data_IF_675905404689
#
_entry.id   IF_675905404689
#
_cell.length_a   1.000
_cell.length_b   1.000
_cell.length_c   1.000
_cell.angle_alpha   90.00
_cell.angle_beta   90.00
_cell.angle_gamma   90.00
#
_symmetry.space_group_name_H-M   'P 1'
#
loop_
_entity.id
_entity.type
_entity.pdbx_description
1 polymer ?
#
# COMPACT_ATOMS: atom_id res chain seq x y z
N UNK A 1 -6.31 -33.35 -18.52
CA UNK A 1 -5.57 -32.03 -18.96
C UNK A 1 -6.96 -31.09 -19.36
N UNK A 2 -7.06 -30.21 -19.09
CA UNK A 2 -7.91 -28.61 -19.22
C UNK A 2 -8.26 -29.18 -20.64
N UNK A 3 -9.68 -28.46 -20.90
CA UNK A 3 -10.19 -28.20 -22.76
C UNK A 3 -8.74 -27.27 -23.83
N UNK A 4 -8.53 -26.59 -22.91
CA UNK A 4 -7.62 -25.52 -23.68
C UNK A 4 -6.16 -26.19 -23.64
N UNK A 5 -5.79 -27.24 -22.93
CA UNK A 5 -4.14 -28.32 -23.19
C UNK A 5 -4.94 -29.01 -24.06
N UNK A 6 -6.09 -29.58 -24.29
CA UNK A 6 -6.35 -30.34 -25.76
C UNK A 6 -6.11 -29.67 -26.80
N UNK A 7 -6.62 -28.22 -26.79
CA UNK A 7 -6.94 -27.87 -28.16
C UNK A 7 -5.38 -27.38 -28.33
N UNK A 8 -4.29 -27.15 -27.36
CA UNK A 8 -3.19 -26.38 -27.48
C UNK A 8 -2.39 -27.69 -28.35
N UNK A 9 -2.64 -28.72 -28.32
CA UNK A 9 -2.06 -30.17 -28.29
C UNK A 9 -2.81 -30.33 -29.63
N UNK A 10 -3.60 -29.70 -30.15
CA UNK A 10 -4.03 -29.86 -31.45
C UNK A 10 -3.95 -28.91 -32.29
N UNK A 11 -3.19 -27.89 -31.88
CA UNK A 11 -3.52 -26.61 -32.93
C UNK A 11 -1.95 -27.34 -33.67
N UNK A 12 -1.80 -26.90 -34.59
CA UNK A 12 -0.19 -26.92 -36.06
C UNK A 12 1.25 -26.16 -35.00
N UNK A 13 2.04 -26.45 -34.40
CA UNK A 13 2.86 -25.64 -33.64
C UNK A 13 2.99 -24.58 -34.11
N UNK A 14 2.96 -23.97 -33.13
CA UNK A 14 3.50 -22.34 -33.78
C UNK A 14 4.84 -21.86 -33.68
N UNK A 15 5.70 -21.80 -34.53
CA UNK A 15 7.59 -22.01 -34.78
C UNK A 15 7.59 -21.90 -33.71
N UNK A 16 8.61 -22.93 -32.91
CA UNK A 16 9.56 -22.09 -31.70
C UNK A 16 10.20 -20.98 -31.43
N UNK A 17 10.23 -20.36 -31.00
CA UNK A 17 10.73 -18.78 -30.89
C UNK A 17 12.03 -19.51 -31.89
N UNK A 18 12.47 -18.19 -32.78
CA UNK A 18 13.58 -18.58 -33.20
C UNK A 18 14.73 -17.91 -32.72
N UNK A 19 14.69 -18.08 -31.46
CA UNK A 19 15.65 -17.02 -30.51
C UNK A 19 15.63 -16.82 -29.05
N UNK A 20 16.73 -17.06 -28.39
CA UNK A 20 16.87 -16.93 -27.10
C UNK A 20 16.07 -15.44 -26.47
N UNK A 21 14.75 -14.98 -26.11
CA UNK A 21 15.01 -13.70 -25.02
C UNK A 21 16.27 -13.05 -24.79
N UNK A 22 16.31 -11.72 -25.18
CA UNK A 22 17.54 -10.73 -24.83
C UNK A 22 16.75 -9.92 -23.64
N UNK A 23 17.78 -9.18 -22.93
CA UNK A 23 17.60 -8.69 -21.63
C UNK A 23 16.86 -7.25 -22.29
N UNK A 24 16.87 -6.82 -23.09
CA UNK A 24 16.49 -5.34 -24.04
C UNK A 24 15.23 -5.94 -24.38
N UNK A 25 14.77 -6.74 -24.55
CA UNK A 25 13.17 -7.59 -25.14
C UNK A 25 12.25 -7.25 -24.42
N UNK A 26 11.20 -6.69 -24.93
CA UNK A 26 9.91 -6.07 -24.61
C UNK A 26 9.43 -7.51 -23.97
N UNK A 27 9.30 -7.71 -22.93
CA UNK A 27 7.96 -8.80 -22.60
C UNK A 27 6.89 -8.52 -22.06
N UNK A 28 6.28 -7.42 -21.33
CA UNK A 28 5.35 -7.01 -21.73
C UNK A 28 5.21 -5.78 -21.55
N UNK A 29 3.66 -5.33 -21.89
CA UNK A 29 3.12 -3.99 -21.93
C UNK A 29 2.05 -3.93 -21.28
N UNK A 30 2.13 -2.78 -20.21
CA UNK A 30 1.34 -2.78 -19.06
C UNK A 30 0.64 -1.30 -19.52
N UNK A 31 -0.86 -1.17 -19.47
CA UNK A 31 -1.34 0.19 -19.81
C UNK A 31 -1.89 0.85 -18.39
N UNK A 32 -1.57 2.04 -17.97
CA UNK A 32 -2.00 2.57 -17.28
C UNK A 32 -2.58 4.03 -17.24
N UNK A 33 -3.57 4.55 -16.66
CA UNK A 33 -5.02 5.56 -16.26
C UNK A 33 -3.90 6.92 -17.05
N UNK A 34 -3.79 6.98 -18.11
CA UNK A 34 -2.80 8.61 -18.26
C UNK A 34 -3.93 9.70 -17.56
N UNK A 35 -2.86 10.96 -16.98
CA UNK A 35 -3.77 12.25 -16.44
C UNK A 35 -4.37 12.59 -17.53
N UNK A 36 -4.05 12.34 -18.91
CA UNK A 36 -4.50 13.17 -20.08
C UNK A 36 -5.76 12.77 -21.20
N UNK A 37 -6.02 11.29 -20.02
CA UNK A 37 -7.48 10.44 -20.27
C UNK A 37 -6.84 9.23 -21.28
N UNK A 38 -5.84 9.31 -22.01
CA UNK A 38 -5.60 8.64 -22.77
C UNK A 38 -4.35 7.36 -21.81
N UNK A 39 -5.38 5.25 -21.90
CA UNK A 39 -4.17 4.94 -21.85
C UNK A 39 -2.84 5.11 -22.09
N UNK A 40 -1.36 5.27 -21.20
CA UNK A 40 -0.14 5.07 -21.86
C UNK A 40 0.14 3.38 -21.53
N UNK A 41 0.76 2.29 -23.21
CA UNK A 41 1.18 1.57 -22.79
C UNK A 41 2.61 1.12 -22.24
N UNK A 42 2.79 1.28 -20.90
CA UNK A 42 4.36 1.09 -20.17
C UNK A 42 5.27 -0.43 -20.89
N UNK A 43 6.28 0.00 -21.58
CA UNK A 43 7.29 -1.12 -22.04
C UNK A 43 7.94 -1.91 -21.43
N UNK A 44 7.70 -2.92 -20.43
CA UNK A 44 8.77 -3.40 -19.45
C UNK A 44 9.43 -4.77 -20.33
N UNK A 45 10.77 -4.62 -19.82
CA UNK A 45 11.61 -5.39 -20.74
C UNK A 45 11.87 -6.37 -19.78
N UNK A 46 12.45 -7.68 -20.00
CA UNK A 46 13.06 -8.93 -19.73
C UNK A 46 14.04 -8.69 -18.40
N UNK A 47 15.06 -7.38 -18.93
CA UNK A 47 15.51 -7.07 -17.76
C UNK A 47 15.62 -6.53 -16.63
N UNK A 48 14.14 -5.53 -17.01
CA UNK A 48 13.90 -4.90 -15.83
C UNK A 48 13.00 -5.90 -14.74
N UNK A 49 12.07 -6.85 -15.03
CA UNK A 49 11.28 -7.99 -14.58
C UNK A 49 12.53 -8.66 -13.32
N UNK A 50 13.85 -8.87 -14.25
CA UNK A 50 14.72 -9.61 -13.43
C UNK A 50 15.30 -8.73 -12.33
N UNK A 51 15.43 -7.50 -12.68
CA UNK A 51 16.39 -6.70 -11.79
C UNK A 51 15.45 -6.23 -10.32
N UNK A 52 14.13 -6.07 -10.37
CA UNK A 52 13.52 -5.93 -9.73
C UNK A 52 13.21 -6.77 -9.03
N UNK A 53 12.66 -8.41 -9.28
CA UNK A 53 12.99 -9.50 -8.45
C UNK A 53 14.10 -9.26 -7.85
N UNK A 54 15.33 -9.86 -8.30
CA UNK A 54 16.49 -9.22 -7.63
C UNK A 54 16.90 -8.44 -6.33
N UNK A 55 16.58 -6.86 -6.76
CA UNK A 55 16.23 -6.18 -5.77
C UNK A 55 15.44 -6.14 -4.73
N UNK A 56 14.10 -7.04 -4.98
CA UNK A 56 13.53 -7.07 -3.30
C UNK A 56 13.73 -8.54 -3.13
N UNK A 57 14.43 -9.78 -3.33
CA UNK A 57 14.89 -10.98 -3.09
C UNK A 57 15.90 -10.38 -1.96
N UNK A 58 16.68 -9.53 -2.34
CA UNK A 58 17.84 -9.03 -1.57
C UNK A 58 17.67 -7.97 -0.62
N UNK A 59 16.56 -7.52 -0.68
CA UNK A 59 15.53 -6.73 0.53
C UNK A 59 15.04 -7.30 1.48
N UNK A 60 14.59 -8.41 0.67
CA UNK A 60 14.09 -9.38 1.74
C UNK A 60 15.18 -10.28 2.58
N UNK A 61 16.26 -10.78 1.97
CA UNK A 61 17.75 -11.34 2.77
C UNK A 61 18.12 -10.24 3.98
N UNK A 62 18.09 -9.32 3.54
CA UNK A 62 18.07 -7.90 4.70
C UNK A 62 17.47 -7.87 5.58
N UNK A 63 15.86 -8.08 5.53
CA UNK A 63 14.59 -8.31 6.31
C UNK A 63 15.31 -9.33 7.32
N UNK A 64 15.59 -10.36 6.32
CA UNK A 64 16.48 -11.95 7.16
C UNK A 64 17.19 -11.16 8.40
N UNK A 65 17.95 -10.98 7.56
CA UNK A 65 19.24 -11.10 8.48
C UNK A 65 19.43 -9.66 9.86
N UNK A 66 18.05 -8.59 9.42
CA UNK A 66 18.32 -7.91 10.89
C UNK A 66 16.98 -8.58 11.65
N UNK A 67 16.44 -9.10 11.35
CA UNK A 67 14.28 -9.73 11.85
C UNK A 67 13.92 -10.93 11.96
N UNK A 68 15.06 -11.99 10.90
CA UNK A 68 14.58 -13.15 10.97
C UNK A 68 13.74 -13.92 10.03
N UNK A 69 13.57 -12.65 9.80
CA UNK A 69 11.89 -12.86 8.32
C UNK A 69 12.11 -12.91 7.24
N UNK A 70 13.45 -13.70 6.34
CA UNK A 70 13.66 -14.27 5.23
C UNK A 70 12.64 -14.60 4.37
N UNK A 71 12.57 -14.51 2.73
CA UNK A 71 11.30 -15.11 2.55
C UNK A 71 12.17 -16.49 1.33
N UNK A 72 11.31 -17.50 1.79
CA UNK A 72 11.89 -19.08 1.31
C UNK A 72 10.74 -19.91 0.65
N UNK A 73 11.36 -20.88 0.62
CA UNK A 73 9.91 -22.19 -0.42
C UNK A 73 9.15 -22.53 0.37
N UNK A 74 9.03 -22.52 1.71
CA UNK A 74 7.70 -22.75 2.38
C UNK A 74 6.74 -21.41 2.53
N UNK A 75 6.78 -20.53 2.10
CA UNK A 75 6.23 -19.04 2.06
C UNK A 75 5.09 -19.78 0.88
N UNK A 76 3.31 -19.15 1.23
CA UNK A 76 2.36 -18.98 0.60
C UNK A 76 2.03 -17.38 0.55
N UNK A 77 1.86 -16.96 -0.63
CA UNK A 77 0.60 -16.07 -1.00
C UNK A 77 -0.37 -16.52 -1.58
N UNK A 78 -1.02 -15.48 -1.10
CA UNK A 78 -2.55 -15.15 -1.99
C UNK A 78 -2.64 -14.26 -3.43
N UNK A 79 -2.63 -14.65 -4.17
CA UNK A 79 -3.17 -13.75 -5.60
C UNK A 79 -4.18 -13.70 -5.70
N UNK A 80 -4.72 -12.08 -5.42
CA UNK A 80 -6.01 -11.83 -6.04
C UNK A 80 -6.14 -10.87 -6.48
N UNK A 81 -5.11 -10.14 -6.86
CA UNK A 81 -4.91 -8.36 -7.25
C UNK A 81 -4.69 -9.21 -8.71
N UNK A 82 -5.04 -7.84 -10.15
CA UNK A 82 -5.30 -8.07 -11.53
C UNK A 82 -3.57 -8.32 -11.43
N UNK A 83 -3.13 -9.20 -12.37
CA UNK A 83 -2.37 -9.17 -13.01
C UNK A 83 -1.82 -8.45 -14.14
N UNK A 84 -2.74 -7.91 -14.37
CA UNK A 84 -2.63 -6.13 -15.18
C UNK A 84 -1.71 -4.96 -14.02
N UNK A 85 -1.51 -5.02 -13.29
CA UNK A 85 -0.95 -4.49 -12.52
C UNK A 85 0.67 -5.06 -12.11
N UNK A 86 1.55 -4.31 -12.56
CA UNK A 86 2.60 -4.42 -12.05
C UNK A 86 2.74 -5.26 -10.51
N UNK A 87 2.19 -4.71 -9.63
CA UNK A 87 2.37 -4.62 -8.18
C UNK A 87 2.32 -6.23 -7.77
N UNK A 88 1.13 -7.07 -8.16
CA UNK A 88 0.83 -8.64 -7.95
C UNK A 88 1.76 -9.53 -9.05
N UNK A 89 2.40 -8.88 -10.23
CA UNK A 89 2.97 -9.27 -11.18
C UNK A 89 4.22 -9.75 -10.62
N UNK A 90 5.39 -8.41 -10.30
CA UNK A 90 6.34 -8.98 -10.02
C UNK A 90 6.50 -9.42 -8.50
N UNK A 91 5.79 -9.51 -7.94
CA UNK A 91 5.65 -10.42 -6.34
C UNK A 91 5.50 -11.83 -6.72
N UNK A 92 4.23 -12.38 -7.63
CA UNK A 92 4.45 -13.52 -8.32
C UNK A 92 6.11 -13.43 -8.69
N UNK A 93 6.62 -13.61 -9.49
CA UNK A 93 7.76 -13.56 -10.26
C UNK A 93 8.56 -13.65 -9.02
N UNK A 94 8.80 -12.52 -8.15
CA UNK A 94 9.75 -13.23 -7.18
C UNK A 94 9.45 -14.18 -6.17
N UNK A 95 8.27 -14.70 -5.97
CA UNK A 95 7.57 -16.00 -5.47
C UNK A 95 8.08 -16.94 -6.28
N UNK A 96 7.86 -17.13 -7.16
CA UNK A 96 8.36 -18.12 -8.05
C UNK A 96 10.01 -18.51 -8.41
N UNK A 97 10.90 -17.01 -8.16
CA UNK A 97 12.44 -17.22 -7.95
C UNK A 97 12.77 -17.86 -6.94
N UNK A 98 12.22 -17.78 -5.90
CA UNK A 98 12.31 -18.53 -4.67
C UNK A 98 11.91 -19.81 -4.09
N UNK A 99 11.29 -20.77 -5.61
CA UNK A 99 10.52 -21.41 -5.25
C UNK A 99 9.12 -21.57 -4.66
N UNK A 100 8.78 -20.23 -3.86
CA UNK A 100 7.65 -20.78 -2.88
C UNK A 100 5.96 -20.90 -3.35
N UNK A 101 5.35 -21.00 -2.89
CA UNK A 101 3.70 -21.08 -3.14
C UNK A 101 3.28 -20.44 -3.42
N UNK A 102 2.07 -20.11 -4.66
CA UNK A 102 1.22 -19.39 -5.04
C UNK A 102 -0.28 -19.87 -5.20
N UNK A 103 -1.03 -19.48 -4.31
CA UNK A 103 -2.48 -19.70 -4.55
C UNK A 103 -3.32 -18.79 -5.11
N UNK A 104 -4.62 -18.99 -5.64
CA UNK A 104 -5.04 -18.23 -6.73
C UNK A 104 -6.03 -18.44 -6.18
N UNK A 105 -6.67 -16.67 -6.26
CA UNK A 105 -8.28 -16.82 -5.63
C UNK A 105 -9.30 -17.17 -6.69
N UNK A 106 -10.60 -17.34 -6.25
CA UNK A 106 -11.72 -17.74 -6.44
C UNK A 106 -12.17 -16.73 -7.87
N UNK A 107 -11.49 -15.72 -7.51
CA UNK A 107 -12.62 -14.82 -8.74
C UNK A 107 -13.50 -13.22 -8.05
N UNK A 108 -13.57 -13.91 -6.74
CA UNK A 108 -14.80 -13.28 -5.88
C UNK A 108 -14.24 -12.31 -4.96
N UNK A 109 -14.64 -11.30 -5.31
CA UNK A 109 -14.43 -9.91 -4.19
C UNK A 109 -14.81 -10.19 -2.66
N UNK A 110 -16.32 -10.68 -2.59
CA UNK A 110 -16.99 -11.22 -1.45
C UNK A 110 -16.30 -12.96 -1.17
N UNK A 111 -15.64 -13.40 -1.77
CA UNK A 111 -14.65 -14.72 -1.85
C UNK A 111 -13.41 -14.98 -0.58
N UNK A 112 -12.79 -13.31 -0.71
CA UNK A 112 -11.36 -13.26 -0.90
C UNK A 112 -10.75 -13.62 0.92
N UNK A 113 -11.79 -13.11 1.59
CA UNK A 113 -11.32 -13.80 3.49
C UNK A 113 -11.55 -15.52 3.62
N UNK A 114 -12.28 -16.02 2.44
CA UNK A 114 -12.74 -17.59 2.44
C UNK A 114 -11.26 -17.87 1.94
N UNK A 115 -10.96 -17.67 0.76
CA UNK A 115 -9.82 -18.55 0.65
C UNK A 115 -8.65 -18.43 0.76
N UNK A 116 -8.37 -16.56 1.56
CA UNK A 116 -7.21 -16.56 2.74
C UNK A 116 -7.61 -17.48 3.56
N UNK A 117 -8.60 -17.74 4.38
CA UNK A 117 -8.74 -19.00 5.83
C UNK A 117 -8.45 -20.27 4.97
N UNK A 118 -8.76 -20.75 3.61
CA UNK A 118 -8.70 -21.99 3.10
C UNK A 118 -6.78 -21.94 2.92
N UNK A 119 -6.32 -20.89 2.44
CA UNK A 119 -4.97 -20.96 2.08
C UNK A 119 -3.99 -21.08 2.93
N UNK A 120 -4.52 -19.76 4.09
CA UNK A 120 -3.52 -20.12 4.96
C UNK A 120 -2.14 -19.06 4.59
N UNK A 121 -1.83 -18.47 3.85
CA UNK A 121 -1.24 -17.44 3.75
C UNK A 121 0.22 -17.00 4.44
N UNK A 122 1.23 -16.98 4.20
CA UNK A 122 2.51 -16.60 5.13
C UNK A 122 2.74 -15.39 5.09
N UNK A 123 2.71 -14.81 3.75
CA UNK A 123 2.76 -13.07 3.53
C UNK A 123 1.13 -13.13 2.49
N UNK A 124 1.24 -11.93 3.44
CA UNK A 124 -0.09 -11.10 3.42
C UNK A 124 -0.13 -9.81 2.34
N UNK A 125 -0.15 -9.88 0.98
CA UNK A 125 0.23 -8.97 0.13
C UNK A 125 -1.17 -7.87 -0.39
N UNK A 126 -1.29 -6.80 -0.31
CA UNK A 126 -2.70 -6.06 -0.35
C UNK A 126 -2.22 -4.55 -0.85
N UNK A 127 -3.56 -3.84 -0.65
CA UNK A 127 -3.57 -2.62 -1.14
C UNK A 127 -4.31 -1.58 0.31
N UNK A 128 -3.90 -0.14 0.42
CA UNK A 128 -4.03 0.26 1.62
C UNK A 128 -6.15 -0.16 1.61
N UNK A 129 -6.66 -0.09 0.60
CA UNK A 129 -8.04 -0.30 0.96
C UNK A 129 -8.43 -2.02 1.33
N UNK A 130 -7.87 -2.43 1.29
CA UNK A 130 -7.52 -3.91 1.61
C UNK A 130 -7.22 -4.06 3.22
N UNK A 131 -6.23 -3.32 3.60
CA UNK A 131 -5.83 -2.95 5.05
C UNK A 131 -7.11 -2.37 6.01
N UNK A 132 -7.44 -0.97 5.44
CA UNK A 132 -8.57 -0.35 6.10
C UNK A 132 -10.22 -1.18 6.05
N UNK A 133 -10.33 -2.35 5.07
CA UNK A 133 -10.82 -3.37 5.61
C UNK A 133 -11.37 -4.01 6.61
N UNK A 134 -9.49 -4.55 6.92
CA UNK A 134 -9.76 -4.96 7.89
C UNK A 134 -9.01 -4.18 9.02
N UNK A 135 -8.98 -3.12 9.23
CA UNK A 135 -8.95 -2.10 10.35
C UNK A 135 -10.54 -2.53 10.69
N UNK A 136 -11.39 -1.64 9.87
CA UNK A 136 -12.41 -1.42 10.18
C UNK A 136 -13.61 -2.30 10.68
N UNK A 137 -13.55 -3.59 10.31
CA UNK A 137 -13.78 -5.06 10.51
C UNK A 137 -13.48 -5.25 12.04
N UNK A 138 -12.55 -5.04 12.36
CA UNK A 138 -11.64 -5.32 13.68
C UNK A 138 -12.12 -4.33 14.62
N UNK A 139 -12.61 -2.96 14.53
CA UNK A 139 -13.07 -1.76 15.10
C UNK A 139 -14.69 -2.26 14.75
N UNK A 140 -15.26 -2.78 14.12
CA UNK A 140 -16.72 -3.01 14.36
C UNK A 140 -17.34 -4.28 15.08
N UNK A 141 -16.43 -5.13 15.15
CA UNK A 141 -16.51 -6.01 16.10
C UNK A 141 -15.76 -5.81 17.39
N UNK A 142 -14.87 -5.08 17.81
CA UNK A 142 -14.77 -4.06 19.21
C UNK A 142 -16.05 -3.66 19.41
N UNK A 143 -16.61 -2.67 18.84
CA UNK A 143 -17.54 -2.06 19.22
C UNK A 143 -18.85 -2.93 19.44
N UNK A 144 -19.13 -3.89 18.73
CA UNK A 144 -20.20 -4.83 19.46
C UNK A 144 -19.93 -5.48 20.40
N UNK A 145 -18.69 -5.57 20.97
CA UNK A 145 -18.24 -6.03 22.36
C UNK A 145 -18.54 -6.15 23.81
N UNK A 146 -18.26 -6.96 24.56
CA UNK A 146 -18.27 -6.24 26.08
C UNK A 146 -17.29 -5.16 26.24
N UNK A 147 -18.25 -4.21 27.69
CA UNK A 147 -17.08 -3.29 27.75
C UNK A 147 -16.02 -3.95 28.55
N UNK A 148 -15.92 -5.15 28.80
CA UNK A 148 -14.60 -5.71 29.18
C UNK A 148 -13.47 -6.27 28.47
N UNK A 149 -14.09 -6.75 27.33
CA UNK A 149 -13.20 -6.83 25.97
C UNK A 149 -12.91 -5.81 25.94
N UNK A 150 -14.01 -5.10 25.28
CA UNK A 150 -13.05 -3.50 24.37
C UNK A 150 -12.12 -3.37 25.61
N UNK A 151 -11.91 -3.22 26.91
CA UNK A 151 -10.69 -2.74 27.84
C UNK A 151 -9.62 -3.79 27.83
N UNK A 152 -9.92 -5.08 27.44
CA UNK A 152 -9.08 -5.66 27.56
C UNK A 152 -7.93 -5.49 26.28
N UNK A 153 -9.15 -5.26 25.48
CA UNK A 153 -8.10 -5.42 24.08
C UNK A 153 -7.51 -4.07 23.75
N UNK A 154 -8.20 -2.99 24.59
CA UNK A 154 -7.35 -1.19 24.27
C UNK A 154 -6.45 -1.80 25.42
N UNK A 155 -5.67 -2.23 26.51
CA UNK A 155 -4.98 -2.45 27.40
C UNK A 155 -3.73 -3.28 26.55
N UNK A 156 -3.85 -4.37 25.77
CA UNK A 156 -3.43 -5.29 25.18
C UNK A 156 -2.62 -4.20 23.96
N UNK A 157 -3.17 -3.79 23.17
CA UNK A 157 -3.22 -3.02 22.12
C UNK A 157 -2.06 -1.62 22.64
N UNK A 158 -2.39 -0.73 23.63
CA UNK A 158 -1.94 -0.09 24.19
C UNK A 158 -0.27 -0.28 24.71
N UNK A 159 -0.50 -2.07 25.30
CA UNK A 159 0.90 -2.30 26.27
C UNK A 159 1.84 -2.94 24.85
N UNK A 160 1.17 -3.55 23.91
CA UNK A 160 1.97 -4.13 23.00
C UNK A 160 2.09 -2.92 21.93
N UNK A 161 1.90 -2.00 21.83
CA UNK A 161 2.02 -0.72 21.12
C UNK A 161 3.55 0.21 21.51
N UNK A 162 3.60 0.11 23.05
CA UNK A 162 4.37 0.77 23.66
C UNK A 162 6.09 0.16 23.65
N UNK A 163 5.94 -1.58 23.33
CA UNK A 163 6.67 -1.82 23.79
C UNK A 163 7.15 -1.73 21.79
N UNK A 164 6.95 -1.79 20.97
CA UNK A 164 7.15 -1.79 19.35
C UNK A 164 7.86 -0.23 19.19
N UNK A 165 6.85 0.89 19.85
CA UNK A 165 7.25 2.27 19.77
C UNK A 165 8.97 2.01 20.54
N UNK A 166 9.32 1.51 21.77
CA UNK A 166 10.58 0.95 22.51
C UNK A 166 11.49 0.20 21.55
N UNK A 167 11.45 -0.14 20.60
CA UNK A 167 11.70 -1.20 19.55
C UNK A 167 12.34 -3.14 20.60
N UNK A 168 11.45 -2.96 20.89
CA UNK A 168 10.91 -4.00 21.47
C UNK A 168 10.71 -4.88 20.18
N UNK A 169 11.09 -6.43 19.52
CA UNK A 169 10.77 -6.96 18.57
C UNK A 169 9.41 -7.47 18.66
N UNK A 170 8.27 -7.31 17.86
CA UNK A 170 6.65 -7.49 18.21
C UNK A 170 6.44 -8.92 18.60
N UNK A 171 7.44 -10.23 18.63
CA UNK A 171 6.93 -11.38 19.15
C UNK A 171 7.22 -11.43 20.30
N UNK A 172 8.18 -10.56 20.77
CA UNK A 172 8.45 -10.07 22.64
C UNK A 172 7.80 -8.70 23.07
N UNK A 173 7.41 -7.93 22.67
CA UNK A 173 6.50 -6.81 22.87
C UNK A 173 5.29 -7.36 24.05
N UNK A 174 4.39 -8.03 23.99
CA UNK A 174 3.69 -9.00 24.84
C UNK A 174 3.02 -10.16 23.93
N UNK A 175 3.66 -10.89 24.72
CA UNK A 175 3.36 -12.63 23.75
C UNK A 175 2.23 -13.13 24.46
N UNK A 176 1.30 -12.81 25.85
CA UNK A 176 0.18 -13.05 26.33
C UNK A 176 -0.56 -12.26 25.66
N UNK A 177 -0.73 -11.52 25.36
CA UNK A 177 -1.57 -10.22 24.48
C UNK A 177 -1.43 -11.31 23.14
N UNK A 178 -0.87 -11.49 22.30
CA UNK A 178 -0.51 -12.36 21.47
C UNK A 178 -1.14 -13.41 21.12
N UNK A 179 -0.91 -14.60 22.25
CA UNK A 179 -2.12 -15.76 22.67
C UNK A 179 -3.28 -15.49 22.53
N UNK A 180 -3.64 -14.34 23.43
CA UNK A 180 -4.98 -14.69 24.32
C UNK A 180 -6.11 -13.51 23.53
N UNK A 181 -5.16 -12.53 22.84
CA UNK A 181 -6.32 -11.48 21.69
C UNK A 181 -6.19 -11.32 20.56
N UNK A 182 -5.00 -11.39 20.00
CA UNK A 182 -4.65 -10.84 18.54
C UNK A 182 -4.18 -12.32 18.08
N UNK A 183 -4.17 -13.23 18.64
CA UNK A 183 -4.30 -14.70 17.72
C UNK A 183 -6.10 -14.77 17.12
N UNK A 184 -7.07 -13.86 17.79
CA UNK A 184 -8.12 -13.85 17.14
C UNK A 184 -8.27 -13.64 15.65
N UNK A 185 -7.19 -12.08 15.49
CA UNK A 185 -7.06 -11.31 14.38
C UNK A 185 -6.22 -11.64 13.47
N UNK A 186 -5.82 -12.44 13.92
CA UNK A 186 -4.65 -13.17 13.21
C UNK A 186 -5.03 -14.41 12.12
N UNK A 187 -6.15 -15.05 13.21
CA UNK A 187 -6.89 -16.88 12.73
C UNK A 187 -7.30 -15.92 11.07
N UNK A 188 -8.18 -14.25 11.42
CA UNK A 188 -8.95 -14.13 10.02
C UNK A 188 -8.33 -13.84 8.83
N UNK A 189 -6.49 -13.78 9.15
CA UNK A 189 -6.11 -13.89 7.77
C UNK A 189 -5.50 -15.01 7.95
N UNK A 190 -6.05 -16.11 7.67
CA UNK A 190 -5.35 -17.61 7.69
C UNK A 190 -4.14 -18.12 9.27
N UNK A 191 -3.93 -17.60 10.24
CA UNK A 191 -3.23 -17.75 11.35
C UNK A 191 -1.66 -18.06 11.14
N UNK A 192 -1.55 -18.07 9.60
CA UNK A 192 0.00 -18.36 9.48
C UNK A 192 0.70 -16.76 8.46
N UNK A 193 -0.28 -15.44 8.47
CA UNK A 193 1.12 -14.30 8.18
C UNK A 193 1.81 -13.92 9.04
N UNK A 194 3.09 -14.05 8.53
CA UNK A 194 4.61 -13.81 8.91
C UNK A 194 5.03 -12.27 8.11
N UNK A 195 4.62 -11.61 7.47
CA UNK A 195 4.80 -10.35 6.95
C UNK A 195 3.36 -10.07 6.05
N UNK A 196 3.53 -8.50 6.63
CA UNK A 196 2.31 -7.82 5.66
C UNK A 196 2.82 -7.00 4.81
N UNK A 197 2.39 -6.85 3.86
CA UNK A 197 3.16 -6.24 2.36
C UNK A 197 2.50 -4.96 1.87
N UNK A 198 1.99 -3.77 2.19
CA UNK A 198 1.07 -2.93 1.56
C UNK A 198 2.08 -1.86 -0.05
N UNK A 199 1.22 -1.88 -0.79
CA UNK A 199 1.71 -0.54 -2.00
C UNK A 199 0.98 -0.55 -2.97
N UNK A 200 1.10 0.13 -4.02
CA UNK A 200 0.37 0.76 -5.02
C UNK A 200 -0.31 1.88 -4.42
N UNK A 201 -0.23 2.64 -3.20
CA UNK A 201 -1.06 3.55 -2.70
C UNK A 201 -0.22 3.87 -1.56
N UNK A 202 -0.38 5.31 -0.10
CA UNK A 202 0.52 4.86 0.57
C UNK A 202 -0.55 4.20 1.92
N UNK A 203 -0.65 3.73 2.77
CA UNK A 203 -1.12 3.49 3.85
C UNK A 203 -1.47 4.46 4.86
N UNK A 204 -2.56 4.54 5.56
CA UNK A 204 -2.66 5.16 6.86
C UNK A 204 -1.66 5.22 7.85
N UNK A 205 -1.00 6.07 8.25
CA UNK A 205 -0.09 5.63 9.84
C UNK A 205 -0.78 5.03 10.63
N UNK A 206 -2.14 5.40 11.05
CA UNK A 206 -2.71 4.71 12.41
C UNK A 206 -3.10 3.37 11.75
N UNK A 207 -3.32 2.85 10.69
CA UNK A 207 -3.94 1.70 9.81
C UNK A 207 -2.78 0.66 10.10
N UNK A 208 -1.39 1.12 9.55
CA UNK A 208 -0.20 0.44 9.73
C UNK A 208 0.24 -0.08 11.38
N UNK A 209 0.39 0.93 11.88
CA UNK A 209 0.16 1.24 13.10
C UNK A 209 -0.43 -0.01 14.09
N UNK A 210 -1.44 0.00 13.52
CA UNK A 210 -2.70 -0.97 14.20
C UNK A 210 -2.18 -2.35 13.79
N UNK A 211 -2.20 -2.79 12.47
CA UNK A 211 -1.72 -3.47 11.78
C UNK A 211 -0.29 -4.58 12.26
N UNK A 212 0.65 -3.40 12.55
CA UNK A 212 2.26 -4.05 13.30
C UNK A 212 1.90 -4.61 14.24
N UNK A 213 0.52 -4.28 15.23
CA UNK A 213 0.56 -4.80 16.96
C UNK A 213 -0.73 -5.85 16.32
N UNK A 214 -1.74 -5.70 15.50
CA UNK A 214 -2.55 -6.82 15.89
C UNK A 214 -2.66 -8.12 15.05
N UNK A 215 -1.24 -8.11 14.26
CA UNK A 215 -0.84 -9.02 13.34
C UNK A 215 -0.15 -9.72 13.87
N UNK A 216 0.53 -8.89 14.92
CA UNK A 216 2.20 -9.51 15.10
C UNK A 216 2.86 -10.05 14.71
N UNK A 217 3.39 -8.97 13.22
CA UNK A 217 4.16 -9.51 12.21
C UNK A 217 4.55 -8.38 11.52
N UNK A 218 5.74 -8.10 11.08
CA UNK A 218 6.09 -6.94 10.28
C UNK A 218 5.15 -6.53 9.53
N UNK A 219 5.00 -5.42 9.22
CA UNK A 219 4.29 -4.69 8.15
C UNK A 219 5.03 -3.69 7.03
N UNK A 220 5.40 -3.68 6.11
CA UNK A 220 6.34 -3.42 4.92
C UNK A 220 5.27 -2.21 4.10
N UNK A 221 6.06 -1.35 3.72
CA UNK A 221 5.26 -0.41 2.57
C UNK A 221 6.63 -0.28 1.37
N UNK A 222 6.35 -0.59 0.33
CA UNK A 222 6.48 -0.44 -0.76
C UNK A 222 6.30 0.13 -1.47
N UNK A 223 7.14 1.81 -2.60
CA UNK A 223 6.56 2.44 -3.06
C UNK A 223 7.26 2.32 -4.72
N UNK A 224 6.84 2.22 -6.23
CA UNK A 224 7.19 2.44 -7.25
C UNK A 224 5.66 2.44 -8.06
N UNK A 225 6.38 2.00 -9.69
CA UNK A 225 5.47 2.33 -10.75
C UNK A 225 5.66 1.31 -11.95
N UNK A 226 4.30 1.73 -12.50
CA UNK A 226 4.90 0.60 -13.29
C UNK A 226 5.75 1.16 -14.65
N UNK A 227 6.61 2.30 -14.61
CA UNK A 227 7.20 2.61 -14.94
C UNK A 227 8.73 2.28 -14.67
N UNK A 228 8.98 1.46 -13.52
CA UNK A 228 9.93 0.92 -12.97
C UNK A 228 9.78 -0.39 -12.31
N UNK A 229 8.94 -1.38 -13.46
CA UNK A 229 8.70 -2.47 -13.08
C UNK A 229 8.26 -2.85 -11.53
N UNK A 230 7.43 -2.16 -11.18
CA UNK A 230 7.44 -2.19 -9.71
C UNK A 230 7.78 -1.82 -8.30
N UNK A 231 7.80 -2.20 -7.30
CA UNK A 231 8.99 -1.66 -6.25
C UNK A 231 9.94 -0.99 -6.79
N UNK A 232 10.23 0.13 -6.57
CA UNK A 232 11.65 1.00 -5.90
C UNK A 232 12.37 1.02 -5.32
N UNK A 233 11.33 1.46 -3.58
CA UNK A 233 11.53 1.44 -2.31
C UNK A 233 10.92 0.52 -1.93
N UNK A 234 11.87 -0.28 -0.81
CA UNK A 234 10.79 -1.23 0.25
C UNK A 234 10.98 -0.50 1.55
N UNK A 235 10.12 -0.25 2.36
CA UNK A 235 10.01 0.39 4.23
C UNK A 235 10.87 -1.01 4.91
N UNK A 236 11.67 -0.30 5.95
CA UNK A 236 12.09 -1.57 6.95
C UNK A 236 10.93 -1.79 8.17
N UNK A 237 10.40 -2.75 8.88
CA UNK A 237 9.02 -2.26 9.48
C UNK A 237 9.70 -2.04 10.99
N UNK A 238 10.64 -0.89 11.24
CA UNK A 238 11.11 -0.14 12.30
C UNK A 238 10.03 0.98 13.00
N UNK A 239 9.48 1.36 13.91
CA UNK A 239 8.78 2.35 13.99
C UNK A 239 8.89 3.64 13.22
N UNK A 240 10.14 3.80 13.18
CA UNK A 240 10.77 5.41 12.78
C UNK A 240 10.27 5.48 11.25
N UNK A 241 10.02 4.30 10.35
CA UNK A 241 9.23 4.13 9.12
C UNK A 241 7.77 4.05 8.61
N UNK A 242 7.58 4.20 9.89
CA UNK A 242 5.80 4.73 9.77
C UNK A 242 5.50 5.77 8.87
N UNK A 243 4.62 5.09 7.79
CA UNK A 243 3.88 6.27 6.89
C UNK A 243 5.38 6.74 5.94
N UNK A 244 6.91 5.69 5.42
CA UNK A 244 7.39 6.19 5.06
C UNK A 244 7.43 4.58 3.82
N UNK A 245 7.65 5.16 2.89
CA UNK A 245 8.70 3.95 1.82
C UNK A 245 10.21 3.13 1.93
N UNK A 246 10.87 4.10 2.91
CA UNK A 246 12.21 3.12 3.44
C UNK A 246 13.19 3.59 2.25
N UNK A 247 14.32 2.43 2.29
CA UNK A 247 14.99 2.88 0.96
C UNK A 247 14.95 2.69 -0.06
N UNK A 248 15.71 2.69 -1.03
CA UNK A 248 16.09 2.42 -2.35
C UNK A 248 15.82 1.03 -2.61
N UNK A 249 15.34 0.11 -4.04
CA UNK A 249 16.14 -1.18 -4.15
C UNK A 249 17.54 -1.21 -4.57
N UNK A 250 18.50 -1.63 -4.04
CA UNK A 250 19.64 -1.89 -4.48
C UNK A 250 20.04 -1.67 -5.93
N UNK A 251 18.79 -2.13 -6.61
CA UNK A 251 19.20 -2.48 -8.58
C UNK A 251 18.71 -0.64 -9.26
N UNK A 252 18.47 -0.09 -8.24
CA UNK A 252 18.04 1.46 -8.36
C UNK A 252 19.03 2.40 -7.96
N UNK A 253 19.50 3.62 -8.45
CA UNK A 253 19.85 4.99 -8.60
C UNK A 253 18.41 5.77 -7.97
N UNK A 254 18.62 6.55 -7.01
CA UNK A 254 17.74 7.63 -6.67
C UNK A 254 18.24 9.16 -7.32
N UNK A 255 17.39 10.17 -6.62
CA UNK A 255 17.83 11.82 -6.56
C UNK A 255 16.73 12.38 -6.77
N UNK A 256 16.45 13.30 -5.31
CA UNK A 256 16.10 14.62 -5.32
C UNK A 256 15.88 16.16 -6.15
N UNK A 257 15.01 16.07 -6.78
CA UNK A 257 15.27 17.53 -8.09
C UNK A 257 14.35 18.31 -7.41
N UNK A 258 14.91 19.62 -6.81
CA UNK A 258 14.17 20.45 -6.62
C UNK A 258 12.92 20.97 -7.54
N UNK A 259 12.04 21.51 -6.95
CA UNK A 259 11.04 21.92 -7.67
C UNK A 259 10.38 23.36 -7.18
N UNK A 260 10.95 24.20 -7.56
CA UNK A 260 10.98 25.99 -6.93
C UNK A 260 9.37 26.61 -6.92
N UNK A 261 8.77 26.08 -8.11
CA UNK A 261 7.33 26.84 -8.38
C UNK A 261 6.23 26.22 -7.68
N UNK A 262 6.64 24.87 -6.79
CA UNK A 262 5.84 24.65 -5.68
C UNK A 262 6.38 24.36 -3.98
N UNK A 263 7.36 24.92 -4.29
CA UNK A 263 7.92 25.51 -2.92
C UNK A 263 8.79 23.86 -2.21
N UNK A 264 9.77 23.17 -3.28
CA UNK A 264 10.19 21.98 -2.54
C UNK A 264 11.44 22.03 -3.21
N UNK A 265 12.25 21.87 -2.29
CA UNK A 265 13.97 22.26 -2.28
C UNK A 265 14.67 21.08 -1.45
N UNK A 266 15.07 20.28 -2.59
CA UNK A 266 16.47 19.34 -2.54
C UNK A 266 17.51 18.98 -1.33
N UNK A 267 18.00 20.81 -1.71
CA UNK A 267 19.19 21.86 -0.49
C UNK A 267 18.75 21.22 1.15
N UNK A 268 17.53 21.54 1.06
CA UNK A 268 17.13 21.89 2.10
C UNK A 268 17.13 21.02 3.59
N UNK A 269 16.41 21.29 5.00
CA UNK A 269 16.59 19.90 5.61
C UNK A 269 15.35 20.03 6.28
N UNK A 270 14.16 19.14 6.33
CA UNK A 270 14.70 18.14 5.44
C UNK A 270 14.75 17.97 3.86
N UNK A 271 15.21 17.42 3.05
CA UNK A 271 15.19 17.55 2.00
C UNK A 271 14.15 17.27 0.99
N UNK A 272 13.44 18.27 0.06
CA UNK A 272 12.10 17.76 -0.61
C UNK A 272 12.18 18.16 -1.96
N UNK A 273 11.96 17.10 -2.70
CA UNK A 273 11.85 17.34 -4.26
C UNK A 273 11.22 16.08 -4.80
N UNK A 274 11.01 16.67 -6.40
CA UNK A 274 10.67 15.04 -7.02
C UNK A 274 11.77 14.14 -7.10
N UNK A 275 11.10 12.75 -7.00
CA UNK A 275 12.08 11.83 -7.00
C UNK A 275 11.98 11.22 -8.39
N UNK A 276 13.83 10.87 -8.99
CA UNK A 276 14.10 10.88 -10.12
C UNK A 276 14.78 9.02 -9.72
N UNK A 277 14.59 8.25 -10.45
CA UNK A 277 14.90 6.93 -10.52
C UNK A 277 15.58 6.65 -11.81
N UNK A 278 16.87 5.98 -11.79
CA UNK A 278 17.29 5.52 -13.11
C UNK A 278 17.98 3.74 -12.83
N UNK A 279 17.85 2.64 -13.36
CA UNK A 279 18.49 1.65 -13.51
C UNK A 279 18.17 0.60 -14.43
N UNK A 280 17.84 -0.33 -14.05
CA UNK A 280 17.48 -1.58 -15.03
C UNK A 280 15.81 -1.80 -15.35
N UNK A 281 15.45 -1.43 -13.68
CA UNK A 281 13.66 -1.40 -13.85
C UNK A 281 13.15 -0.22 -14.48
N UNK A 282 13.94 0.94 -14.73
CA UNK A 282 13.50 1.78 -15.80
C UNK A 282 12.83 1.21 -17.04
N UNK A 283 12.01 1.41 -17.65
CA UNK A 283 11.17 0.97 -18.22
C UNK A 283 11.54 1.32 -19.82
N UNK A 284 11.35 0.71 -20.88
CA UNK A 284 11.49 1.12 -22.15
C UNK A 284 11.13 2.55 -22.95
N UNK A 285 10.10 2.78 -22.19
CA UNK A 285 9.39 4.11 -22.99
C UNK A 285 7.67 3.65 -23.21
N UNK A 286 7.05 4.60 -23.32
CA UNK A 286 5.74 4.34 -23.77
C UNK A 286 5.73 3.50 -25.34
N UNK A 287 4.82 2.45 -25.40
CA UNK A 287 4.44 2.13 -26.56
C UNK A 287 4.21 3.26 -27.49
N UNK A 288 4.42 2.97 -28.73
CA UNK A 288 3.86 4.09 -29.62
C UNK A 288 3.98 5.60 -29.46
N UNK A 289 4.29 6.13 -28.25
CA UNK A 289 4.58 7.44 -27.59
C UNK A 289 5.63 8.21 -27.70
N UNK A 290 6.39 8.29 -28.38
CA UNK A 290 7.86 8.43 -28.31
C UNK A 290 7.80 10.47 -27.48
N UNK A 291 7.03 10.99 -27.70
CA UNK A 291 7.25 12.17 -27.18
C UNK A 291 6.65 12.07 -25.94
N UNK A 292 5.54 11.53 -25.31
CA UNK A 292 5.83 11.46 -23.59
C UNK A 292 6.71 10.73 -23.38
N UNK A 293 7.15 9.91 -23.72
CA UNK A 293 8.65 9.22 -23.33
C UNK A 293 9.54 10.26 -22.45
N UNK A 294 9.86 11.01 -23.74
CA UNK A 294 10.55 11.96 -24.05
C UNK A 294 10.54 13.34 -22.83
N UNK A 295 8.92 13.73 -22.15
CA UNK A 295 8.80 14.01 -21.17
C UNK A 295 9.09 13.20 -19.81
N UNK A 296 9.19 12.57 -19.92
CA UNK A 296 9.53 11.83 -18.49
C UNK A 296 10.89 10.99 -18.36
N UNK A 297 11.92 10.32 -19.34
CA UNK A 297 13.23 9.83 -19.28
C UNK A 297 13.76 11.05 -19.75
N UNK A 298 14.84 11.55 -19.77
CA UNK A 298 15.89 12.39 -19.80
C UNK A 298 17.20 11.59 -20.35
N UNK A 299 17.58 12.58 -21.07
CA UNK A 299 18.98 11.67 -22.20
C UNK A 299 19.78 10.91 -20.84
N UNK A 300 20.48 11.69 -19.82
CA UNK A 300 21.28 10.50 -18.71
C UNK A 300 20.57 9.22 -18.67
N UNK A 301 19.06 8.91 -18.84
CA UNK A 301 18.38 7.75 -18.34
C UNK A 301 18.01 8.28 -17.20
N UNK A 302 17.38 9.59 -16.40
CA UNK A 302 16.75 9.27 -15.35
C UNK A 302 15.00 9.61 -15.46
N UNK A 303 14.63 8.62 -15.01
CA UNK A 303 13.13 8.84 -14.92
C UNK A 303 12.48 9.63 -13.91
N UNK A 304 11.65 10.68 -14.90
CA UNK A 304 10.80 11.76 -14.17
C UNK A 304 9.34 11.12 -13.66
N UNK A 305 9.15 10.63 -12.18
CA UNK A 305 8.22 9.84 -11.37
C UNK A 305 6.69 10.96 -11.33
N UNK A 306 7.01 12.35 -10.98
CA UNK A 306 5.96 13.30 -11.08
C UNK A 306 5.66 13.06 -9.74
N UNK A 307 6.62 12.32 -8.81
CA UNK A 307 5.82 12.70 -7.44
C UNK A 307 7.19 12.51 -6.28
N UNK A 308 6.80 13.63 -5.27
CA UNK A 308 7.75 14.45 -4.67
C UNK A 308 7.98 13.73 -3.60
N UNK A 309 9.02 13.53 -3.05
CA UNK A 309 9.93 13.21 -2.14
C UNK A 309 10.56 13.62 -1.17
N UNK A 310 10.26 13.16 0.66
CA UNK A 310 10.93 14.19 1.81
C UNK A 310 11.95 12.95 2.00
N UNK A 311 13.18 13.21 2.44
CA UNK A 311 14.40 12.31 2.96
C UNK A 311 14.40 12.89 4.16
N UNK A 312 14.55 11.87 4.99
CA UNK A 312 14.98 12.22 6.65
C UNK A 312 16.33 11.53 6.96
N UNK A 313 16.80 11.50 7.67
CA UNK A 313 18.00 11.62 8.14
C UNK A 313 18.66 10.01 7.97
N UNK A 314 17.75 9.34 8.26
CA UNK A 314 17.96 8.02 8.23
C UNK A 314 18.13 7.43 6.63
N UNK A 315 18.18 8.41 5.94
CA UNK A 315 17.54 8.57 4.48
C UNK A 315 17.00 7.33 4.16
N UNK A 316 15.63 7.33 4.62
CA UNK A 316 14.41 6.56 4.45
C UNK A 316 13.26 8.10 3.74
N UNK A 317 12.68 7.19 2.63
CA UNK A 317 12.23 8.56 1.83
C UNK A 317 10.41 8.04 1.87
N UNK A 318 10.02 8.95 2.24
CA UNK A 318 8.81 9.77 2.61
C UNK A 318 7.88 9.86 0.64
N UNK A 319 7.35 9.40 0.50
CA UNK A 319 6.17 10.45 -0.76
C UNK A 319 4.83 10.78 -0.03
N UNK A 320 5.00 12.68 -0.20
CA UNK A 320 4.31 13.83 0.10
C UNK A 320 3.43 14.52 -0.57
N UNK A 321 3.44 14.20 -1.82
CA UNK A 321 3.12 14.86 -3.43
C UNK A 321 2.82 13.91 -3.96
N UNK A 322 2.00 14.24 -5.29
CA UNK A 322 2.23 13.91 -6.69
C UNK A 322 1.81 15.53 -7.54
N UNK A 323 2.74 15.71 -8.25
CA UNK A 323 2.83 16.95 -8.94
C UNK A 323 1.59 17.22 -9.61
N UNK A 324 1.18 16.18 -10.53
CA UNK A 324 -0.10 15.76 -10.93
C UNK A 324 -1.30 16.35 -10.45
N UNK A 325 -1.41 15.76 -9.05
CA UNK A 325 -2.59 15.90 -8.27
C UNK A 325 -2.86 16.97 -8.03
N UNK A 326 -1.64 17.79 -7.89
CA UNK A 326 -1.82 19.52 -7.08
C UNK A 326 -2.18 19.99 -7.51
N UNK A 327 -3.54 20.91 -7.03
CA UNK A 327 -4.00 22.29 -7.66
C UNK A 327 -3.59 23.53 -6.72
N UNK A 328 -3.24 24.72 -7.48
CA UNK A 328 -3.62 25.86 -7.04
C UNK A 328 -4.81 26.41 -6.56
N UNK A 329 -4.35 26.87 -5.27
CA UNK A 329 -5.52 28.11 -4.93
C UNK A 329 -4.95 29.53 -5.37
N UNK A 330 -6.32 30.09 -5.33
CA UNK A 330 -6.39 31.63 -6.31
C UNK A 330 -5.27 32.56 -5.65
N UNK A 331 -5.18 32.60 -4.23
CA UNK A 331 -3.73 32.55 -3.26
C UNK A 331 -2.37 32.33 -3.47
N UNK A 332 -2.20 31.36 -4.50
CA UNK A 332 -1.03 30.77 -4.81
C UNK A 332 -0.11 29.82 -4.05
N UNK A 333 -1.35 29.23 -3.00
CA UNK A 333 -1.01 28.09 -2.53
C UNK A 333 -1.41 26.99 -3.15
N UNK A 334 -0.40 25.81 -3.02
CA UNK A 334 -0.65 24.37 -3.81
C UNK A 334 -1.54 23.19 -2.65
N UNK A 335 -1.95 22.51 -3.57
CA UNK A 335 -3.04 21.92 -2.08
C UNK A 335 -2.58 20.15 -2.83
N UNK A 336 -2.50 19.65 -2.24
CA UNK A 336 -2.55 17.72 -2.18
C UNK A 336 -3.69 17.48 -1.55
N UNK A 337 -4.56 17.04 -2.70
CA UNK A 337 -6.13 16.22 -2.61
C UNK A 337 -5.92 15.19 -1.54
N UNK A 338 -4.49 14.54 -1.97
CA UNK A 338 -4.58 13.11 -1.50
C UNK A 338 -4.08 13.12 0.30
N UNK A 339 -3.69 14.58 0.62
CA UNK A 339 -3.33 14.66 2.02
C UNK A 339 -4.57 15.09 2.89
N UNK A 340 -5.46 16.30 2.17
CA UNK A 340 -6.98 16.54 2.80
C UNK A 340 -7.85 15.36 3.05
N UNK A 341 -7.80 14.58 2.06
CA UNK A 341 -8.68 13.23 1.68
C UNK A 341 -8.47 12.21 2.75
N UNK A 342 -6.51 12.15 2.50
CA UNK A 342 -6.22 11.07 4.25
C UNK A 342 -7.16 11.74 5.46
N UNK A 343 -6.73 13.23 6.00
CA UNK A 343 -7.43 13.00 7.17
C UNK A 343 -8.61 13.30 7.36
N UNK A 344 -9.88 13.81 6.27
CA UNK A 344 -11.04 13.23 5.97
C UNK A 344 -11.61 11.98 6.18
N UNK A 345 -10.73 11.12 5.45
CA UNK A 345 -10.80 9.88 5.82
C UNK A 345 -10.81 9.45 6.78
N UNK A 346 -9.60 9.68 7.99
CA UNK A 346 -9.88 9.29 9.21
C UNK A 346 -10.92 9.31 10.32
N UNK A 347 -11.63 10.36 9.87
CA UNK A 347 -13.32 10.07 10.65
C UNK A 347 -13.72 9.29 10.27
N UNK A 348 -14.33 8.79 11.34
CA UNK A 348 -15.48 7.03 11.09
C UNK A 348 -16.44 6.98 10.51
N UNK A 349 -17.23 8.58 10.36
CA UNK A 349 -18.16 8.67 9.92
C UNK A 349 -18.19 9.22 8.09
N UNK A 350 -16.78 8.84 7.71
CA UNK A 350 -16.28 8.59 6.46
C UNK A 350 -16.01 7.67 5.65
N UNK A 351 -16.95 7.08 5.00
CA UNK A 351 -16.44 5.96 3.77
C UNK A 351 -15.52 6.19 3.05
N UNK A 352 -15.79 7.24 2.10
CA UNK A 352 -14.80 8.37 1.00
C UNK A 352 -14.78 9.67 1.17
N UNK A 353 -13.62 10.32 0.54
CA UNK A 353 -13.55 11.23 0.09
C UNK A 353 -12.80 11.92 -0.71
N UNK A 354 -12.92 12.77 -2.00
CA UNK A 354 -12.51 13.08 -2.85
C UNK A 354 -12.19 14.87 -2.74
N UNK A 355 -11.16 15.49 -2.79
CA UNK A 355 -11.16 16.85 -3.11
C UNK A 355 -10.84 17.04 -3.88
N UNK A 356 -11.16 18.10 -4.61
CA UNK A 356 -10.57 18.71 -5.70
C UNK A 356 -10.59 20.64 -5.13
N UNK A 357 -9.54 21.67 -6.05
CA UNK A 357 -9.91 22.59 -6.13
C UNK A 357 -9.50 23.51 -7.50
N UNK A 358 -9.56 24.88 -7.56
CA UNK A 358 -10.02 25.40 -7.97
C UNK A 358 -8.78 26.90 -8.26
N UNK A 359 -8.08 27.24 -8.91
CA UNK A 359 -7.30 28.71 -9.53
C UNK A 359 -7.77 29.56 -9.22
N UNK A 360 -9.26 29.82 -9.12
CA UNK A 360 -9.79 31.05 -8.76
C UNK A 360 -10.66 31.13 -7.64
N UNK A 361 -10.45 30.30 -6.86
CA UNK A 361 -10.99 30.11 -5.53
C UNK A 361 -10.39 30.19 -4.21
N UNK A 362 -10.47 30.47 -3.27
CA UNK A 362 -9.26 30.80 -2.07
C UNK A 362 -9.21 29.51 -1.42
N UNK A 363 -10.10 28.54 -1.33
CA UNK A 363 -10.81 27.26 -0.20
C UNK A 363 -11.24 26.05 -1.34
N UNK A 364 -10.22 25.28 -1.18
CA UNK A 364 -10.65 23.66 -1.79
C UNK A 364 -12.12 23.12 -1.63
N UNK A 365 -12.56 22.44 -2.23
CA UNK A 365 -14.00 21.66 -2.06
C UNK A 365 -13.86 19.95 -2.16
N UNK A 366 -14.79 19.57 -1.14
CA UNK A 366 -14.74 18.03 -0.98
C UNK A 366 -16.03 17.49 -1.01
N UNK A 367 -16.31 16.58 -1.84
CA UNK A 367 -17.33 15.51 -1.84
C UNK A 367 -17.30 14.26 -0.91
N UNK A 368 -17.74 14.52 0.17
CA UNK A 368 -18.06 13.28 0.92
C UNK A 368 -18.77 12.08 1.04
N UNK A 369 -18.05 10.75 0.76
CA UNK A 369 -19.42 9.87 1.22
C UNK A 369 -19.64 9.20 2.19
N UNK A 370 -20.71 9.44 2.82
CA UNK A 370 -20.92 9.26 4.62
C UNK A 370 -20.57 7.52 4.96
N UNK A 371 -20.63 7.20 5.71
CA UNK A 371 -20.92 5.34 6.21
C UNK A 371 -21.98 5.43 6.71
N UNK A 372 -22.84 5.03 6.33
CA UNK A 372 -24.59 4.42 6.83
C UNK A 372 -24.49 4.24 7.84
N UNK A 373 -23.54 2.92 8.14
CA UNK A 373 -23.85 2.14 9.55
C UNK A 373 -22.88 2.78 10.57
N UNK A 374 -22.39 3.90 10.26
CA UNK A 374 -22.03 4.78 11.52
C UNK A 374 -22.77 5.79 12.27
N UNK A 375 -23.11 6.34 10.77
CA UNK A 375 -24.33 7.68 11.26
C UNK A 375 -25.42 6.97 11.64
N UNK A 376 -25.89 5.80 11.45
CA UNK A 376 -27.58 5.42 12.14
C UNK A 376 -27.18 4.93 13.29
N UNK A 377 -25.71 4.47 13.39
CA UNK A 377 -25.76 4.11 14.86
C UNK A 377 -25.65 5.68 15.95
N UNK A 378 -24.94 6.28 15.38
CA UNK A 378 -24.46 7.66 16.07
C UNK A 378 -25.75 8.20 16.27
N UNK A 379 -26.84 8.37 14.85
CA UNK A 379 -28.20 9.08 15.19
C UNK A 379 -29.22 7.94 16.29
N UNK A 380 -29.06 6.66 16.15
CA UNK A 380 -29.46 6.18 17.73
C UNK A 380 -29.04 6.51 19.00
N UNK A 381 -27.81 6.74 18.65
CA UNK A 381 -27.17 6.77 20.25
C UNK A 381 -27.62 8.94 21.23
N UNK A 382 -27.93 9.33 19.52
CA UNK A 382 -28.08 10.80 20.09
C UNK A 382 -29.57 10.83 20.21
N UNK A 383 -30.50 9.93 19.76
CA UNK A 383 -32.16 9.47 20.63
C UNK A 383 -32.16 9.14 21.94
N UNK A 384 -30.99 8.03 21.93
CA UNK A 384 -31.42 7.52 23.35
C UNK A 384 -30.93 8.77 24.42
N UNK A 385 -29.80 9.26 24.02
CA UNK A 385 -29.31 10.54 25.00
C UNK A 385 -30.27 12.05 25.13
N UNK A 386 -31.03 11.98 23.99
CA UNK A 386 -32.29 13.22 24.23
C UNK A 386 -33.04 12.41 25.01
N UNK A 387 -33.84 11.06 24.76
CA UNK A 387 -34.78 10.72 25.46
C UNK A 387 -34.62 10.55 26.85
N UNK A 388 -33.54 10.13 27.39
CA UNK A 388 -33.38 10.55 28.97
C UNK A 388 -32.98 11.82 29.51
N UNK A 389 -33.13 12.98 28.73
CA UNK A 389 -33.17 14.24 29.42
C UNK A 389 -34.55 14.76 29.96
N UNK A 390 -35.19 13.93 29.55
CA UNK A 390 -37.07 14.70 29.81
C UNK A 390 -37.65 14.58 31.11
N UNK A 391 -37.14 13.65 31.91
CA UNK A 391 -37.60 12.66 32.85
C UNK A 391 -37.48 13.39 34.34
N UNK A 392 -36.87 14.61 34.44
CA UNK A 392 -37.15 15.61 35.40
C UNK A 392 -37.25 16.90 35.23
N UNK A 393 -38.57 16.82 35.24
CA UNK A 393 -39.24 17.98 35.46
C UNK A 393 -40.33 18.02 36.65
N UNK A 394 -39.76 19.02 37.61
CA UNK A 394 -40.34 19.18 39.18
C UNK A 394 -41.55 18.86 39.10
N UNK A 395 -41.89 18.24 40.03
CA UNK A 395 -42.98 18.59 41.48
C UNK A 395 -42.83 19.99 41.89
N UNK A 396 -43.16 21.35 41.97
CA UNK A 396 -43.67 22.26 42.56
C UNK A 396 -43.90 21.77 43.45
N UNK A 397 -44.02 22.23 44.96
CA UNK A 397 -44.54 22.26 46.37
C UNK A 397 -45.63 23.45 46.10
N UNK A 398 -47.19 23.07 46.88
CA UNK A 398 -48.10 24.49 46.84
C UNK A 398 -47.78 24.72 48.28
#
# INVERSE_FOLDING_TARGET
>A
LSEFERESLSHPSFPAPTGDARREDVCTIMYTSGTTGHPKGVMITHGGILATVAGQARSFDQLGEELGETLTSDDVMLSYLPLAHIFDRALEELFLSVGARIGYWRGRIDGVLSDIGALRPTFFIGVPRVFDRVYAGVRAQLAAASPLRRAVFSLALWHKRRGIDAGVHWDHASPLADRLVFSKVKARLGGRVRVVASGSAPLAPHVERFLKVAMCCPVVQGYGLTETCGASFCAMPVPQHTGRVGGALPCLHYKLQSVPEMGYDALAAPPRGEVLLRGPPVFKGYYKDVEKTKEVLDDDGWFHTGDIGELAEDGSLKIIDRMKSLFKLAQGEYVSPERVEGVLSACPLVAQAWVTGDSLRSSPAAVVVPDEAQLRALARALRASAGNGNGKGGDAPS
#
